data_IF_127743717185
#
_entry.id   IF_127743717185
#
_cell.length_a   1.000
_cell.length_b   1.000
_cell.length_c   1.000
_cell.angle_alpha   90.00
_cell.angle_beta   90.00
_cell.angle_gamma   90.00
#
_symmetry.space_group_name_H-M   'P 1'
#
loop_
_entity.id
_entity.type
_entity.pdbx_description
1 polymer ?
#
# COMPACT_ATOMS: atom_id res chain seq x y z
N UNK A 1 -40.35 -32.66 51.77
CA UNK A 1 -38.69 -33.58 52.70
C UNK A 1 -37.83 -32.24 52.35
N UNK A 2 -37.19 -32.23 53.06
CA UNK A 2 -35.62 -31.89 53.51
C UNK A 2 -35.10 -30.39 52.53
N UNK A 3 -35.16 -29.27 53.44
CA UNK A 3 -34.31 -28.89 54.36
C UNK A 3 -33.04 -29.10 54.40
N UNK A 4 -32.48 -27.66 54.25
CA UNK A 4 -30.90 -27.64 54.89
C UNK A 4 -30.24 -27.00 54.32
N UNK A 5 -29.17 -26.29 54.70
CA UNK A 5 -29.37 -25.47 55.31
C UNK A 5 -28.13 -24.18 55.30
N UNK A 6 -28.89 -23.25 56.02
CA UNK A 6 -27.63 -21.82 55.74
C UNK A 6 -26.51 -21.77 56.84
N UNK A 7 -25.66 -21.45 56.01
CA UNK A 7 -24.10 -21.17 56.89
C UNK A 7 -23.80 -20.07 56.69
N UNK A 8 -24.05 -19.13 57.37
CA UNK A 8 -23.30 -17.65 57.50
C UNK A 8 -22.02 -17.61 58.45
N UNK A 9 -20.78 -17.28 57.78
CA UNK A 9 -19.47 -17.48 58.14
C UNK A 9 -19.02 -16.19 58.46
N UNK A 10 -19.07 -15.72 59.47
CA UNK A 10 -18.77 -14.26 59.54
C UNK A 10 -17.04 -14.32 59.52
N UNK A 11 -16.63 -13.36 58.86
CA UNK A 11 -14.98 -13.25 59.26
C UNK A 11 -14.59 -11.52 59.56
N UNK A 12 -13.66 -11.87 60.44
CA UNK A 12 -13.59 -10.78 61.23
C UNK A 12 -12.39 -9.54 60.55
N UNK A 13 -12.63 -8.10 60.48
CA UNK A 13 -11.66 -7.20 60.29
C UNK A 13 -10.35 -7.87 60.99
N UNK A 14 -9.59 -7.54 59.95
CA UNK A 14 -8.34 -7.47 60.72
C UNK A 14 -7.58 -6.08 59.62
N UNK A 15 -7.66 -4.58 60.42
CA UNK A 15 -7.01 -3.86 59.73
C UNK A 15 -5.65 -3.71 59.72
N UNK A 16 -4.40 -3.84 58.80
CA UNK A 16 -3.17 -4.30 59.45
C UNK A 16 -2.90 -2.87 57.55
N UNK A 17 -2.19 -2.10 58.74
CA UNK A 17 -1.59 -1.25 57.74
C UNK A 17 -0.68 -1.46 57.05
N UNK A 18 -0.12 -1.25 56.52
CA UNK A 18 1.12 -1.54 54.82
C UNK A 18 1.55 -0.27 55.09
N UNK A 19 2.87 0.25 55.06
CA UNK A 19 3.39 1.59 54.98
C UNK A 19 3.60 2.01 53.37
N UNK A 20 3.70 3.23 53.42
CA UNK A 20 3.58 4.14 52.75
C UNK A 20 4.58 4.37 51.62
N UNK A 21 5.11 3.25 50.56
CA UNK A 21 6.01 3.39 49.62
C UNK A 21 6.22 4.69 48.91
N UNK A 22 6.64 5.81 49.08
CA UNK A 22 7.19 6.79 48.57
C UNK A 22 7.39 5.73 47.00
N UNK A 23 6.95 6.29 45.89
CA UNK A 23 7.07 5.37 44.32
C UNK A 23 7.87 6.45 43.88
N UNK A 24 9.23 6.66 43.75
CA UNK A 24 10.24 6.78 42.77
C UNK A 24 9.21 6.53 41.68
N UNK A 25 8.66 7.67 40.58
CA UNK A 25 8.09 7.86 39.11
C UNK A 25 9.71 7.14 38.35
N UNK A 26 10.73 6.08 38.55
CA UNK A 26 11.40 5.79 37.58
C UNK A 26 11.40 6.03 35.91
N UNK A 27 11.63 7.46 35.94
CA UNK A 27 11.85 8.30 34.65
C UNK A 27 12.26 6.75 33.36
N UNK A 28 11.77 6.37 32.56
CA UNK A 28 12.07 5.06 31.96
C UNK A 28 12.97 5.59 30.70
N UNK A 29 14.62 5.69 31.14
CA UNK A 29 15.60 6.07 30.16
C UNK A 29 15.19 5.93 29.07
N UNK A 30 14.59 6.43 28.07
CA UNK A 30 14.61 6.68 26.58
C UNK A 30 16.07 5.96 26.18
N UNK A 31 16.32 4.54 26.12
CA UNK A 31 17.38 3.84 25.14
C UNK A 31 17.93 4.66 23.95
N UNK A 32 18.86 5.13 24.37
CA UNK A 32 19.45 5.97 22.75
C UNK A 32 19.50 4.85 21.52
N UNK A 33 18.52 5.30 20.51
CA UNK A 33 18.21 4.69 19.70
C UNK A 33 19.97 5.08 18.99
N UNK A 34 20.45 4.15 17.90
CA UNK A 34 21.38 4.15 16.88
C UNK A 34 20.46 5.60 16.08
N UNK A 35 21.82 5.96 15.30
CA UNK A 35 20.91 7.21 14.26
C UNK A 35 20.21 6.25 13.30
N UNK A 36 20.48 5.10 12.36
CA UNK A 36 19.73 4.77 11.56
C UNK A 36 18.62 4.08 11.93
N UNK A 37 18.46 3.44 13.14
CA UNK A 37 17.10 3.15 14.26
C UNK A 37 16.33 4.15 14.16
N UNK A 38 16.89 5.50 14.56
CA UNK A 38 16.12 6.48 14.67
C UNK A 38 15.71 6.99 12.97
N UNK A 39 16.27 6.97 12.42
CA UNK A 39 15.79 7.80 10.94
C UNK A 39 14.69 6.60 10.54
N UNK A 40 15.22 4.99 10.54
CA UNK A 40 13.65 4.75 10.24
C UNK A 40 12.31 4.67 11.45
N UNK A 41 12.62 5.13 12.29
CA UNK A 41 11.45 5.34 13.02
C UNK A 41 10.52 6.37 12.55
N UNK A 42 11.46 7.19 12.36
CA UNK A 42 11.00 8.84 11.52
C UNK A 42 10.44 8.32 10.21
N UNK A 43 11.03 7.74 9.30
CA UNK A 43 10.43 7.59 8.07
C UNK A 43 8.76 6.46 8.77
N UNK A 44 9.18 5.70 9.23
CA UNK A 44 7.87 5.03 9.82
C UNK A 44 6.49 5.73 10.19
N UNK A 45 6.95 6.35 10.75
CA UNK A 45 5.70 7.29 11.56
C UNK A 45 5.80 8.70 10.92
N UNK A 46 6.20 8.57 9.57
CA UNK A 46 6.40 10.01 8.48
C UNK A 46 4.97 9.07 7.49
N UNK A 47 5.51 7.69 7.30
CA UNK A 47 4.29 7.41 6.46
C UNK A 47 3.30 7.53 7.05
N UNK A 48 2.93 6.82 7.97
CA UNK A 48 1.42 6.83 9.04
C UNK A 48 0.69 8.66 9.28
N UNK A 49 2.09 9.15 9.47
CA UNK A 49 1.55 10.39 9.77
C UNK A 49 0.52 11.00 8.15
N UNK A 50 1.54 10.93 6.79
CA UNK A 50 0.52 11.72 5.85
C UNK A 50 0.19 10.29 5.23
N UNK A 51 -0.25 9.30 5.34
CA UNK A 51 -1.51 8.39 5.17
C UNK A 51 -2.62 8.68 5.97
N UNK A 52 -2.49 9.81 6.90
CA UNK A 52 -3.60 10.18 7.86
C UNK A 52 -3.61 11.51 7.70
N UNK A 53 -3.25 12.49 7.37
CA UNK A 53 -2.89 13.98 7.39
C UNK A 53 -2.84 14.68 6.08
N UNK A 54 -2.21 13.42 4.72
CA UNK A 54 -1.77 14.20 3.61
C UNK A 54 -0.66 14.96 3.63
N UNK A 55 0.19 15.36 3.16
CA UNK A 55 1.54 15.82 2.71
C UNK A 55 1.21 17.26 3.08
N UNK A 56 0.06 18.01 2.97
CA UNK A 56 0.08 19.82 3.11
C UNK A 56 0.30 19.39 4.65
N UNK A 57 0.30 18.48 5.73
CA UNK A 57 0.62 18.52 7.33
C UNK A 57 1.71 19.17 7.56
N UNK A 58 2.12 20.23 8.79
CA UNK A 58 2.98 20.05 9.18
C UNK A 58 4.81 19.65 9.74
N UNK A 59 4.95 19.56 9.53
CA UNK A 59 6.65 19.04 10.05
C UNK A 59 6.81 19.18 11.57
N UNK A 60 5.60 20.14 11.91
CA UNK A 60 5.97 20.39 13.38
C UNK A 60 4.70 19.15 13.95
N UNK A 61 3.63 19.24 13.37
CA UNK A 61 2.71 18.54 13.65
C UNK A 61 3.18 16.98 14.13
N UNK A 62 4.12 16.46 12.61
CA UNK A 62 4.56 15.39 12.82
C UNK A 62 5.34 15.26 13.65
N UNK A 63 6.08 16.25 14.16
CA UNK A 63 7.47 16.08 15.01
C UNK A 63 7.23 15.94 16.31
N UNK A 64 5.78 16.80 17.01
CA UNK A 64 4.81 16.31 18.00
C UNK A 64 4.26 15.08 18.41
N UNK A 65 3.24 14.97 17.27
CA UNK A 65 3.22 12.99 17.09
C UNK A 65 4.51 11.69 17.38
N UNK A 66 5.27 12.33 16.76
CA UNK A 66 6.60 11.48 17.69
C UNK A 66 7.07 11.36 18.08
N UNK A 67 6.95 12.44 19.27
CA UNK A 67 7.32 13.17 20.98
C UNK A 67 8.97 13.01 20.21
N UNK A 68 9.37 13.82 19.13
CA UNK A 68 10.41 15.09 19.29
C UNK A 68 10.63 16.03 18.77
N UNK A 69 11.78 16.74 18.91
CA UNK A 69 12.06 17.86 18.23
C UNK A 69 11.76 18.23 17.24
N UNK A 70 11.41 19.59 16.34
CA UNK A 70 11.37 19.73 14.95
C UNK A 70 12.86 19.74 14.11
N UNK A 71 13.99 20.62 15.47
CA UNK A 71 15.17 20.66 14.79
C UNK A 71 15.79 19.08 14.99
N UNK A 72 15.13 18.03 15.88
CA UNK A 72 15.79 16.97 15.51
C UNK A 72 15.03 16.35 14.43
N UNK A 73 14.43 16.54 13.65
CA UNK A 73 13.77 16.14 12.74
C UNK A 73 14.08 16.15 11.55
N UNK A 74 14.70 17.60 11.50
CA UNK A 74 15.65 18.53 10.39
C UNK A 74 17.06 18.29 10.15
N UNK A 75 17.73 17.65 11.44
CA UNK A 75 18.67 16.82 11.36
C UNK A 75 18.88 15.41 10.80
N UNK A 76 17.94 14.79 10.41
CA UNK A 76 17.62 13.63 9.59
C UNK A 76 17.58 14.09 8.23
N UNK A 77 16.16 14.96 7.51
CA UNK A 77 15.73 15.28 6.91
C UNK A 77 15.62 17.21 6.47
N UNK A 78 16.72 17.24 5.83
CA UNK A 78 16.58 18.78 5.62
C UNK A 78 15.97 19.72 5.74
N UNK A 79 14.70 18.99 4.99
CA UNK A 79 13.32 19.31 4.78
C UNK A 79 12.16 18.63 4.71
N UNK A 80 11.09 19.20 4.18
CA UNK A 80 10.22 18.31 3.93
C UNK A 80 9.59 17.62 2.90
N UNK A 81 10.82 17.69 2.09
CA UNK A 81 10.70 17.46 0.87
C UNK A 81 11.70 16.01 0.63
N UNK A 82 12.84 16.42 1.50
CA UNK A 82 13.64 15.28 1.60
C UNK A 82 12.94 14.16 2.39
N UNK A 83 11.95 14.37 3.15
CA UNK A 83 11.20 13.24 4.04
C UNK A 83 10.12 13.16 3.55
N UNK A 84 9.54 13.41 2.23
CA UNK A 84 8.07 12.92 1.37
C UNK A 84 9.07 12.40 0.35
N UNK A 85 10.29 12.56 -0.42
CA UNK A 85 10.64 11.46 -0.79
C UNK A 85 11.59 10.43 -0.45
N UNK A 86 11.78 10.68 0.65
CA UNK A 86 12.53 9.04 1.17
C UNK A 86 10.99 8.20 1.48
N UNK A 87 10.04 9.18 1.84
CA UNK A 87 8.57 8.44 2.25
C UNK A 87 8.07 7.42 1.01
N UNK A 88 8.65 8.08 -0.19
CA UNK A 88 8.29 7.29 -1.32
C UNK A 88 8.99 6.50 -1.50
N UNK A 89 10.32 6.51 -1.38
CA UNK A 89 10.99 5.36 -1.82
C UNK A 89 10.72 4.43 -1.25
N UNK A 90 10.56 4.60 0.11
CA UNK A 90 9.84 3.30 1.12
C UNK A 90 8.78 2.98 1.30
N UNK A 91 7.58 3.56 0.66
CA UNK A 91 6.52 2.99 0.46
C UNK A 91 6.12 2.20 -1.18
N UNK A 92 7.36 3.01 -2.03
CA UNK A 92 5.84 2.85 -3.70
C UNK A 92 8.13 1.89 -4.20
N UNK A 93 8.73 2.51 -4.05
CA UNK A 93 10.37 1.52 -4.68
C UNK A 93 10.59 0.83 -4.15
N UNK A 94 10.59 0.61 -2.52
CA UNK A 94 11.52 -0.58 -2.49
C UNK A 94 11.12 -1.92 -2.20
N UNK A 95 9.44 -1.63 -2.03
CA UNK A 95 8.62 -2.82 -2.34
C UNK A 95 8.40 -3.20 -3.49
N UNK A 96 8.47 -2.46 -5.13
CA UNK A 96 8.74 -3.26 -6.37
C UNK A 96 8.83 -4.52 -6.45
N UNK A 97 8.22 -5.46 -6.62
CA UNK A 97 9.01 -6.84 -6.85
C UNK A 97 9.65 -6.76 -8.03
N UNK A 98 10.96 -7.13 -8.04
CA UNK A 98 11.49 -7.32 -9.70
C UNK A 98 11.24 -8.45 -10.45
N UNK A 99 10.70 -9.43 -9.90
CA UNK A 99 9.98 -10.20 -10.34
C UNK A 99 8.94 -10.47 -11.58
N UNK A 100 8.27 -9.10 -11.49
CA UNK A 100 7.09 -9.36 -11.97
C UNK A 100 7.08 -8.86 -13.56
N UNK A 101 8.40 -8.36 -13.81
CA UNK A 101 8.55 -8.36 -15.47
C UNK A 101 9.38 -9.69 -16.12
N UNK A 102 9.86 -10.55 -15.15
CA UNK A 102 10.27 -12.23 -15.80
C UNK A 102 9.24 -12.82 -15.21
N UNK A 103 7.91 -12.60 -14.78
CA UNK A 103 7.05 -13.49 -14.31
C UNK A 103 6.23 -13.00 -16.00
N UNK A 104 5.97 -11.61 -16.44
CA UNK A 104 4.95 -11.52 -17.10
C UNK A 104 5.95 -12.12 -18.42
N UNK A 105 6.96 -11.93 -18.61
CA UNK A 105 7.41 -12.27 -19.72
C UNK A 105 7.78 -13.97 -19.95
N UNK A 106 7.69 -14.97 -19.21
CA UNK A 106 7.89 -16.25 -19.36
C UNK A 106 6.73 -16.79 -20.22
N UNK A 107 7.05 -17.01 -21.49
CA UNK A 107 6.35 -17.88 -22.33
C UNK A 107 6.36 -19.38 -22.10
N UNK A 108 6.88 -19.79 -21.12
CA UNK A 108 6.79 -21.37 -20.75
C UNK A 108 5.28 -21.58 -20.51
N UNK A 109 4.44 -20.17 -19.66
CA UNK A 109 3.18 -20.52 -19.36
C UNK A 109 2.17 -19.67 -19.82
N UNK A 110 0.77 -20.03 -19.73
CA UNK A 110 -0.05 -19.39 -21.03
C UNK A 110 -0.53 -17.51 -20.41
N UNK A 111 -0.65 -16.72 -21.14
CA UNK A 111 -0.94 -15.62 -20.33
C UNK A 111 -1.66 -14.83 -19.47
N UNK A 112 -2.69 -15.68 -19.53
CA UNK A 112 -3.85 -16.32 -18.67
C UNK A 112 -3.28 -15.71 -16.75
N UNK A 113 -2.00 -16.99 -16.81
CA UNK A 113 -1.48 -17.92 -15.48
C UNK A 113 -0.89 -16.34 -15.06
N UNK A 114 -0.03 -16.09 -15.88
CA UNK A 114 1.18 -14.72 -15.72
C UNK A 114 0.68 -13.60 -15.44
N UNK A 115 -0.71 -12.89 -16.16
CA UNK A 115 -1.30 -11.96 -15.56
C UNK A 115 -2.08 -12.17 -14.13
N UNK A 116 -2.68 -13.05 -13.92
CA UNK A 116 -3.00 -13.30 -12.86
C UNK A 116 -2.36 -13.62 -11.35
N UNK A 117 -1.18 -14.45 -11.53
CA UNK A 117 0.25 -14.35 -10.60
C UNK A 117 0.53 -13.00 -9.91
N UNK A 118 0.94 -11.81 -11.44
CA UNK A 118 1.18 -10.57 -11.82
C UNK A 118 0.26 -9.72 -10.52
N UNK A 119 -0.91 -10.04 -10.91
CA UNK A 119 -1.86 -8.89 -10.66
C UNK A 119 -2.46 -9.43 -8.79
N UNK A 120 -2.15 -10.49 -8.51
CA UNK A 120 -2.67 -11.34 -7.04
C UNK A 120 -1.43 -10.54 -6.66
N UNK A 121 -0.29 -11.15 -6.73
CA UNK A 121 1.12 -10.13 -6.00
C UNK A 121 0.93 -8.67 -5.53
N UNK A 122 0.72 -7.71 -7.03
CA UNK A 122 0.86 -6.26 -7.38
C UNK A 122 -0.82 -5.77 -5.95
N UNK A 123 -1.74 -6.45 -6.41
CA UNK A 123 -2.52 -6.69 -5.01
C UNK A 123 -2.57 -6.57 -3.46
N UNK A 124 -1.39 -7.60 -3.28
CA UNK A 124 -1.07 -8.06 -2.05
C UNK A 124 -0.35 -6.56 -1.99
N UNK A 125 0.59 -6.11 -2.43
CA UNK A 125 1.16 -4.80 -2.25
C UNK A 125 0.58 -3.39 -2.06
N UNK A 126 -0.30 -3.36 -3.47
CA UNK A 126 -1.02 -1.93 -3.04
C UNK A 126 -2.15 -1.93 -2.39
N UNK A 127 -3.36 -2.70 -2.53
CA UNK A 127 -4.28 -2.57 -1.40
C UNK A 127 -3.65 -2.66 0.00
N UNK A 128 -2.91 -1.75 0.53
CA UNK A 128 -2.71 -1.76 1.64
C UNK A 128 -3.34 -0.12 2.00
N UNK A 129 -3.63 -0.01 3.61
CA UNK A 129 -4.14 1.45 3.76
C UNK A 129 -3.46 2.41 3.46
N UNK A 130 -2.11 2.05 3.99
CA UNK A 130 -1.06 3.42 4.33
C UNK A 130 -0.64 3.59 2.31
N UNK A 131 -0.94 2.26 2.19
CA UNK A 131 -0.24 2.66 0.20
C UNK A 131 -1.38 3.79 -0.74
N UNK A 132 -2.48 3.50 -0.53
CA UNK A 132 -3.94 4.16 -1.06
C UNK A 132 -3.93 5.38 -0.47
N UNK A 133 -3.76 5.47 0.33
CA UNK A 133 -3.79 6.66 1.29
C UNK A 133 -2.55 7.83 0.85
N UNK A 134 -1.87 7.75 0.63
CA UNK A 134 -0.38 7.87 0.00
C UNK A 134 -0.55 8.21 -1.10
N UNK A 135 -1.04 7.46 -1.98
CA UNK A 135 -1.24 7.75 -3.13
C UNK A 135 -2.43 8.60 -3.60
N UNK A 136 -3.06 8.41 -3.32
CA UNK A 136 -4.67 9.24 -3.12
C UNK A 136 -3.99 11.33 -2.90
N UNK A 137 -3.66 11.12 -1.80
CA UNK A 137 -3.15 12.12 -1.32
C UNK A 137 -1.74 13.00 -2.15
N UNK A 138 -1.11 12.19 -2.64
CA UNK A 138 0.15 13.07 -3.68
C UNK A 138 -0.79 13.19 -5.01
N UNK A 139 -1.77 12.46 -5.12
CA UNK A 139 -2.71 12.82 -6.39
C UNK A 139 -3.14 13.94 -6.11
N UNK A 140 -3.65 14.31 -5.13
CA UNK A 140 -4.49 15.90 -5.25
C UNK A 140 -3.86 16.75 -4.74
N UNK A 141 -2.24 16.25 -3.88
CA UNK A 141 -1.36 17.71 -2.91
C UNK A 141 -0.17 18.30 -4.10
N UNK A 142 0.45 17.18 -4.64
CA UNK A 142 1.69 17.46 -5.32
C UNK A 142 2.02 16.41 -6.47
N UNK A 143 2.09 17.26 -7.45
CA UNK A 143 2.60 16.82 -9.19
C UNK A 143 3.87 16.08 -8.84
N UNK A 144 4.45 15.20 -9.62
CA UNK A 144 5.49 14.45 -9.47
C UNK A 144 5.70 12.75 -9.15
N UNK A 145 5.19 12.97 -7.75
CA UNK A 145 5.27 11.28 -7.03
C UNK A 145 4.57 10.42 -7.56
N UNK A 146 3.46 10.85 -8.18
CA UNK A 146 2.32 9.48 -8.39
C UNK A 146 2.65 9.44 -10.54
N UNK A 147 3.15 10.14 -10.72
CA UNK A 147 3.36 10.69 -12.25
C UNK A 147 4.75 9.58 -12.54
N UNK A 148 5.76 9.72 -11.46
CA UNK A 148 6.96 8.91 -11.67
C UNK A 148 6.60 7.20 -11.36
N UNK A 149 6.02 7.19 -10.58
CA UNK A 149 5.27 5.65 -10.48
C UNK A 149 4.44 5.19 -11.90
N UNK A 150 3.50 6.01 -12.29
CA UNK A 150 2.71 5.46 -13.04
C UNK A 150 3.69 5.71 -14.48
N UNK A 151 4.45 6.22 -15.03
CA UNK A 151 5.73 6.28 -15.58
C UNK A 151 6.13 5.06 -15.71
N UNK A 152 6.60 4.62 -15.01
CA UNK A 152 7.49 2.98 -14.45
C UNK A 152 6.49 2.22 -14.55
N UNK A 153 5.49 2.09 -14.12
CA UNK A 153 4.33 0.79 -14.03
C UNK A 153 3.89 0.83 -15.66
N UNK A 154 3.98 1.69 -16.15
CA UNK A 154 3.22 1.96 -18.25
C UNK A 154 4.82 1.23 -18.50
N UNK A 155 6.03 1.71 -18.59
CA UNK A 155 7.35 1.79 -19.69
C UNK A 155 7.15 0.14 -19.16
N UNK A 156 7.29 -0.55 -17.61
CA UNK A 156 7.89 -2.00 -17.31
C UNK A 156 7.03 -2.84 -17.36
N UNK A 157 5.37 -2.51 -17.09
CA UNK A 157 4.46 -3.44 -17.32
C UNK A 157 3.59 -3.74 -18.10
N UNK A 158 3.16 -2.21 -18.32
CA UNK A 158 2.08 -2.16 -19.55
C UNK A 158 2.41 -2.61 -21.09
N UNK A 159 3.60 -1.69 -21.44
CA UNK A 159 4.28 -2.14 -22.29
C UNK A 159 4.96 -3.53 -22.70
N UNK A 160 4.82 -4.32 -21.11
CA UNK A 160 5.69 -5.58 -21.90
C UNK A 160 3.87 -6.80 -22.02
N UNK A 161 2.94 -6.15 -20.99
CA UNK A 161 1.92 -6.47 -21.93
C UNK A 161 1.32 -6.62 -22.64
N UNK A 162 1.54 -5.51 -23.18
CA UNK A 162 0.85 -5.02 -24.63
C UNK A 162 1.49 -6.41 -25.74
N UNK A 163 2.79 -6.08 -25.33
CA UNK A 163 3.83 -7.19 -26.23
C UNK A 163 3.34 -8.30 -26.30
N UNK A 164 2.96 -8.93 -25.16
CA UNK A 164 3.13 -10.74 -24.34
C UNK A 164 1.50 -10.42 -25.10
N UNK A 165 0.53 -9.97 -25.06
CA UNK A 165 -0.75 -9.89 -25.28
C UNK A 165 -0.98 -9.78 -26.94
N UNK A 166 -0.22 -9.16 -27.80
CA UNK A 166 -0.19 -9.24 -29.07
C UNK A 166 0.39 -10.62 -29.19
N UNK A 167 1.47 -11.15 -28.95
CA UNK A 167 2.22 -12.09 -28.99
C UNK A 167 0.94 -13.26 -28.74
N UNK A 168 0.55 -13.65 -27.98
CA UNK A 168 -0.67 -14.58 -27.60
C UNK A 168 -1.62 -14.89 -28.57
N UNK A 169 -2.02 -13.83 -29.12
CA UNK A 169 -3.29 -13.41 -29.75
C UNK A 169 -2.99 -13.10 -31.63
N UNK A 170 -1.66 -12.95 -31.53
CA UNK A 170 -1.30 -12.83 -33.06
C UNK A 170 -1.76 -11.36 -33.51
N UNK A 171 -1.66 -10.67 -32.66
CA UNK A 171 -2.68 -9.17 -33.05
C UNK A 171 -1.29 -8.10 -33.66
N UNK A 172 -1.81 -7.76 -34.82
CA UNK A 172 -0.76 -6.79 -35.32
C UNK A 172 -0.09 -5.76 -34.80
N UNK A 173 0.96 -5.32 -34.68
CA UNK A 173 1.83 -4.33 -34.17
C UNK A 173 0.78 -2.78 -34.46
N UNK A 174 0.95 -1.74 -33.25
CA UNK A 174 0.50 -0.54 -33.70
C UNK A 174 0.67 0.37 -34.78
N UNK A 175 0.01 1.02 -35.77
CA UNK A 175 0.22 1.12 -36.25
C UNK A 175 1.27 3.03 -36.14
N UNK A 176 0.89 3.38 -35.25
CA UNK A 176 1.62 4.81 -34.90
C UNK A 176 1.63 4.60 -33.63
N UNK A 177 2.04 5.77 -32.44
CA UNK A 177 2.03 5.95 -31.30
C UNK A 177 0.57 6.23 -31.10
N UNK A 178 -0.31 6.61 -31.28
CA UNK A 178 -1.66 6.96 -30.58
C UNK A 178 -2.25 5.63 -30.69
N UNK A 179 -1.98 4.36 -31.62
CA UNK A 179 -2.74 3.11 -31.38
C UNK A 179 -1.62 1.94 -29.82
N UNK A 180 -0.80 2.43 -30.09
CA UNK A 180 -0.10 1.85 -28.63
C UNK A 180 -1.15 2.68 -27.21
N UNK A 181 -0.99 4.06 -27.51
CA UNK A 181 -1.55 4.41 -26.12
C UNK A 181 -2.82 3.47 -26.50
N UNK A 182 -3.55 3.94 -26.99
CA UNK A 182 -5.17 3.05 -26.90
C UNK A 182 -4.85 1.77 -26.53
N UNK A 183 -4.11 1.08 -27.11
CA UNK A 183 -4.07 0.00 -26.00
C UNK A 183 -3.56 -0.31 -24.98
N UNK A 184 -2.68 0.57 -24.69
CA UNK A 184 -2.00 0.87 -23.23
C UNK A 184 -3.43 1.34 -22.34
N UNK A 185 -4.32 2.07 -23.15
CA UNK A 185 -5.33 2.51 -22.46
C UNK A 185 -6.11 0.76 -21.49
N UNK A 186 -6.47 0.49 -22.59
CA UNK A 186 -7.05 -1.15 -22.02
C UNK A 186 -6.11 -1.59 -20.93
N UNK A 187 -4.89 -1.93 -20.87
CA UNK A 187 -4.49 -2.40 -19.95
C UNK A 187 -4.37 -1.75 -18.54
N UNK A 188 -4.24 -0.29 -19.16
CA UNK A 188 -4.84 0.85 -17.65
C UNK A 188 -5.78 0.44 -17.10
N UNK A 189 -7.25 0.28 -17.88
CA UNK A 189 -8.49 -0.05 -17.27
C UNK A 189 -8.45 -1.43 -16.56
N UNK A 190 -7.93 -2.37 -16.82
CA UNK A 190 -7.87 -3.48 -16.30
C UNK A 190 -7.18 -3.50 -14.93
N UNK A 191 -6.06 -2.83 -14.79
CA UNK A 191 -5.18 -3.06 -14.06
C UNK A 191 -5.46 -1.76 -12.66
N UNK A 192 -5.85 -0.54 -13.23
CA UNK A 192 -6.64 0.53 -11.99
C UNK A 192 -7.81 -0.58 -11.87
N UNK A 193 -8.57 -0.98 -12.26
CA UNK A 193 -9.49 -1.81 -11.33
C UNK A 193 -9.44 -2.66 -10.10
N UNK A 194 -8.19 -3.16 -10.26
CA UNK A 194 -7.33 -3.60 -8.63
C UNK A 194 -7.51 -2.06 -7.91
N UNK A 195 -6.51 -1.56 -8.08
CA UNK A 195 -6.29 -0.02 -7.40
C UNK A 195 -7.66 0.30 -6.70
N UNK A 196 -8.70 0.43 -7.76
CA UNK A 196 -10.19 0.94 -7.15
C UNK A 196 -10.68 0.08 -5.77
N UNK A 197 -10.40 -1.06 -5.43
CA UNK A 197 -10.74 -1.78 -4.56
C UNK A 197 -10.26 -1.54 -3.61
N UNK A 198 -9.00 -1.37 -3.75
CA UNK A 198 -8.24 -0.18 -2.01
C UNK A 198 -8.87 0.77 -2.04
N UNK A 199 -9.51 2.05 -2.87
CA UNK A 199 -10.35 3.19 -3.07
C UNK A 199 -11.57 2.94 -2.36
N UNK A 200 -12.22 2.36 -2.71
CA UNK A 200 -13.20 1.84 -2.02
C UNK A 200 -13.58 1.54 -0.33
N UNK A 201 -12.42 0.56 -0.17
CA UNK A 201 -11.88 0.34 0.93
C UNK A 201 -11.38 1.24 1.81
N UNK A 202 -10.26 1.99 1.70
CA UNK A 202 -9.54 2.78 2.42
C UNK A 202 -9.53 3.99 2.44
N UNK A 203 -10.93 4.78 1.14
CA UNK A 203 -10.91 5.94 1.00
C UNK A 203 -12.79 5.93 1.16
N UNK A 204 -13.42 5.37 0.89
CA UNK A 204 -14.59 5.21 0.80
C UNK A 204 -15.33 4.79 2.19
N UNK A 205 -14.83 3.79 2.65
CA UNK A 205 -15.14 2.88 4.05
C UNK A 205 -16.28 1.87 3.48
N UNK A 206 -16.13 1.68 2.57
CA UNK A 206 -16.80 0.55 1.34
C UNK A 206 -16.34 -1.21 2.29
N UNK A 207 -17.04 -2.21 2.05
CA UNK A 207 -16.41 -3.27 2.12
C UNK A 207 -15.71 -3.48 1.31
N UNK A 208 -14.92 -4.46 1.81
CA UNK A 208 -13.79 -5.40 0.77
C UNK A 208 -14.47 -6.59 -0.22
N UNK A 209 -14.04 -7.23 -1.37
CA UNK A 209 -14.35 -8.17 -1.91
C UNK A 209 -13.98 -9.61 -0.89
N UNK A 210 -15.18 -10.65 -0.51
CA UNK A 210 -14.42 -11.54 0.43
C UNK A 210 -13.53 -12.40 -0.85
N UNK A 211 -13.25 -12.69 -1.68
CA UNK A 211 -12.49 -13.40 -2.43
C UNK A 211 -11.53 -12.52 -3.32
N UNK A 212 -10.24 -11.71 -3.30
CA UNK A 212 -10.25 -10.97 -3.75
C UNK A 212 -9.48 -11.76 -4.86
N UNK A 213 -8.85 -12.68 -4.70
CA UNK A 213 -8.04 -13.42 -5.75
C UNK A 213 -8.62 -14.03 -6.89
N UNK A 214 -9.76 -14.40 -6.85
CA UNK A 214 -10.75 -14.86 -7.64
C UNK A 214 -11.29 -14.03 -8.14
N UNK A 215 -11.91 -12.90 -7.71
CA UNK A 215 -11.99 -11.48 -8.17
C UNK A 215 -11.41 -10.60 -9.71
N UNK A 216 -9.84 -10.90 -8.93
CA UNK A 216 -8.22 -10.87 -10.09
C UNK A 216 -8.54 -11.55 -11.36
N UNK A 217 -8.75 -13.20 -10.61
CA UNK A 217 -8.81 -13.85 -11.96
C UNK A 217 -10.33 -13.66 -12.99
N UNK A 218 -11.01 -13.48 -12.15
CA UNK A 218 -12.43 -12.79 -13.38
C UNK A 218 -12.12 -11.64 -14.05
N UNK A 219 -11.13 -10.61 -13.33
CA UNK A 219 -10.91 -9.68 -14.48
C UNK A 219 -10.04 -9.93 -15.67
N UNK A 220 -9.10 -10.64 -15.18
CA UNK A 220 -8.09 -11.38 -16.15
C UNK A 220 -8.66 -11.80 -17.04
N UNK A 221 -9.64 -12.88 -16.97
CA UNK A 221 -10.47 -13.71 -17.79
C UNK A 221 -11.35 -12.94 -18.63
N UNK A 222 -11.82 -11.55 -17.94
CA UNK A 222 -12.87 -10.80 -18.83
C UNK A 222 -11.86 -9.57 -19.62
N UNK A 223 -10.54 -9.72 -19.38
CA UNK A 223 -9.99 -8.47 -20.52
C UNK A 223 -9.55 -9.63 -21.28
N UNK A 224 -8.88 -10.60 -21.16
CA UNK A 224 -8.65 -11.26 -21.92
C UNK A 224 -9.80 -12.04 -22.90
N UNK A 225 -10.70 -11.85 -22.50
CA UNK A 225 -11.96 -12.26 -23.68
C UNK A 225 -12.30 -10.96 -24.41
N UNK A 226 -12.42 -9.60 -24.45
CA UNK A 226 -12.47 -8.86 -24.89
C UNK A 226 -11.32 -8.07 -25.52
N UNK A 227 -10.40 -7.89 -24.96
CA UNK A 227 -9.39 -6.90 -25.52
C UNK A 227 -8.67 -7.06 -26.78
N UNK A 228 -8.34 -8.62 -26.62
CA UNK A 228 -7.98 -9.18 -27.89
C UNK A 228 -9.15 -9.12 -29.20
N UNK A 229 -9.96 -9.30 -28.68
CA UNK A 229 -11.45 -9.00 -29.84
C UNK A 229 -11.28 -7.58 -30.55
N UNK A 230 -11.39 -6.61 -29.65
CA UNK A 230 -11.16 -4.90 -29.52
C UNK A 230 -9.94 -4.73 -30.40
N UNK A 231 -9.09 -5.00 -30.12
CA UNK A 231 -7.73 -4.72 -30.81
C UNK A 231 -7.60 -5.86 -32.39
N UNK A 232 -7.80 -6.77 -32.82
CA UNK A 232 -7.89 -7.54 -33.73
C UNK A 232 -9.02 -6.30 -35.04
N UNK A 233 -10.28 -6.03 -34.08
CA UNK A 233 -11.29 -5.50 -35.31
C UNK A 233 -10.50 -4.04 -35.74
N UNK A 234 -9.95 -3.57 -34.86
CA UNK A 234 -9.83 -1.98 -34.87
C UNK A 234 -8.16 -1.97 -35.62
N UNK A 235 -7.30 -3.24 -36.21
CA UNK A 235 -5.95 -3.06 -36.50
C UNK A 235 -6.17 -4.17 -37.88
N UNK A 236 -7.48 -4.90 -38.29
CA UNK A 236 -8.24 -5.92 -39.76
C UNK A 236 -8.58 -4.36 -40.32
#
# INVERSE_FOLDING_TARGET
MNTESTQTMTIRNAVDEAPVATGERGRKQRRRLAPEDREYEIVRSAISFFAKHGFEASTRDLAKELGVSQPLLYRYFPNKEALVDRVYDDVFVKRWNPEWEEWLADRTKPLDLRLKRYLKDYANFVLRGEWVRIFMYAGLGRAGVNQRYLARLRERHFLLIARELRFEYSIPEPKDSLAEDEEVELIWAMHSSVFYIGVRKWVYDLPAPKNLDRLIDMRVDAFLFGAPAVLLIDRG
#
